data_IF_265835312975
#
_entry.id   IF_265835312975
#
_cell.length_a   1.000
_cell.length_b   1.000
_cell.length_c   1.000
_cell.angle_alpha   90.00
_cell.angle_beta   90.00
_cell.angle_gamma   90.00
#
_symmetry.space_group_name_H-M   'P 1'
#
loop_
_entity.id
_entity.type
_entity.pdbx_description
1 polymer ?
#
# COMPACT_ATOMS: atom_id res chain seq x y z
N UNK A 1 22.81 -38.32 21.44
CA UNK A 1 22.92 -39.94 21.28
C UNK A 1 21.71 -40.87 20.93
N UNK A 2 22.18 -40.98 19.53
CA UNK A 2 20.64 -41.01 19.30
C UNK A 2 20.76 -42.53 19.25
N UNK A 3 19.32 -43.71 19.80
CA UNK A 3 19.77 -44.87 19.55
C UNK A 3 19.70 -45.47 17.87
N UNK A 4 20.74 -45.82 17.35
CA UNK A 4 20.79 -46.67 16.21
C UNK A 4 20.47 -47.96 16.50
N UNK A 5 18.92 -47.96 15.55
CA UNK A 5 18.87 -49.55 15.25
C UNK A 5 17.88 -49.56 14.41
N UNK A 6 18.26 -49.43 13.20
CA UNK A 6 17.55 -50.02 11.77
C UNK A 6 17.46 -51.70 12.31
N UNK A 7 16.35 -52.39 11.57
CA UNK A 7 16.11 -53.70 11.83
C UNK A 7 16.18 -54.74 13.05
N UNK A 8 15.04 -55.05 13.79
CA UNK A 8 14.83 -56.08 13.79
C UNK A 8 12.89 -56.43 13.58
N UNK A 9 12.50 -57.43 13.46
CA UNK A 9 10.98 -57.54 12.98
C UNK A 9 10.77 -59.01 14.11
N UNK A 10 10.13 -58.28 15.53
CA UNK A 10 9.84 -59.50 15.85
C UNK A 10 8.30 -58.85 16.43
N UNK A 11 7.18 -59.31 16.31
CA UNK A 11 5.99 -58.78 16.52
C UNK A 11 4.95 -59.42 17.37
N UNK A 12 4.02 -58.43 18.15
CA UNK A 12 3.76 -58.53 19.20
C UNK A 12 2.51 -59.72 19.69
N UNK A 13 2.29 -60.34 20.81
CA UNK A 13 1.53 -61.74 20.85
C UNK A 13 0.91 -61.19 21.95
N UNK A 14 0.20 -60.41 21.99
CA UNK A 14 -0.86 -60.00 23.36
C UNK A 14 -2.16 -59.76 22.33
N UNK A 15 -3.33 -60.80 23.28
CA UNK A 15 -4.39 -61.12 22.95
C UNK A 15 -5.47 -59.50 23.41
N UNK A 16 -5.27 -58.90 22.40
CA UNK A 16 -6.97 -57.69 22.88
C UNK A 16 -7.82 -58.05 22.02
N UNK A 17 -8.91 -58.46 21.83
CA UNK A 17 -9.90 -58.99 21.72
C UNK A 17 -11.21 -57.89 21.16
N UNK A 18 -10.67 -57.00 21.63
CA UNK A 18 -11.52 -55.62 20.53
C UNK A 18 -10.84 -54.26 20.21
N UNK A 19 -9.99 -54.68 20.06
CA UNK A 19 -9.01 -52.78 19.23
C UNK A 19 -8.85 -53.67 18.03
N UNK A 20 -9.71 -53.21 17.11
CA UNK A 20 -10.09 -53.62 15.48
C UNK A 20 -8.65 -52.88 14.67
N UNK A 21 -7.96 -53.70 14.06
CA UNK A 21 -6.54 -53.56 13.49
C UNK A 21 -6.31 -52.26 13.45
N UNK A 22 -5.79 -51.63 14.14
CA UNK A 22 -5.17 -50.44 14.16
C UNK A 22 -4.30 -49.81 12.90
N UNK A 23 -4.38 -49.20 11.83
CA UNK A 23 -3.19 -49.20 10.60
C UNK A 23 -2.16 -49.02 11.26
N UNK A 24 -1.41 -49.31 10.22
CA UNK A 24 0.16 -48.44 10.10
C UNK A 24 0.19 -47.55 9.44
N UNK A 25 0.96 -46.47 9.85
CA UNK A 25 1.48 -45.20 9.36
C UNK A 25 2.23 -45.17 8.28
N UNK A 26 1.90 -44.63 7.06
CA UNK A 26 3.20 -44.84 6.01
C UNK A 26 3.90 -43.57 6.34
N UNK A 27 5.18 -43.99 7.39
CA UNK A 27 6.33 -42.80 7.30
C UNK A 27 7.23 -42.95 6.16
N UNK A 28 7.36 -44.01 5.57
CA UNK A 28 8.77 -43.80 4.63
C UNK A 28 8.84 -42.52 3.34
N UNK A 29 7.00 -42.80 2.71
CA UNK A 29 6.60 -41.58 1.77
C UNK A 29 6.62 -40.64 2.94
N UNK A 30 6.56 -40.22 4.11
CA UNK A 30 6.34 -39.49 4.87
C UNK A 30 8.26 -38.53 4.92
N UNK A 31 9.20 -39.29 5.47
CA UNK A 31 10.24 -39.26 5.08
C UNK A 31 10.90 -38.79 3.72
N UNK A 32 10.64 -39.11 2.53
CA UNK A 32 10.97 -39.04 1.12
C UNK A 32 10.39 -37.58 1.18
N UNK A 33 9.53 -37.13 1.72
CA UNK A 33 8.58 -35.57 1.40
C UNK A 33 9.79 -34.79 1.96
N UNK A 34 10.03 -35.18 3.24
CA UNK A 34 10.91 -34.15 4.42
C UNK A 34 12.63 -34.21 2.96
N UNK A 35 12.77 -34.86 2.86
CA UNK A 35 13.85 -35.70 1.73
C UNK A 35 14.16 -34.17 0.89
N UNK A 36 12.95 -34.11 0.24
CA UNK A 36 13.05 -33.37 -0.93
C UNK A 36 14.02 -33.43 -2.14
N UNK A 37 14.13 -35.18 -2.27
CA UNK A 37 14.48 -35.42 -3.50
C UNK A 37 16.35 -35.60 -2.99
N UNK A 38 16.89 -35.38 -1.32
CA UNK A 38 18.13 -35.05 -1.42
C UNK A 38 18.20 -36.81 -0.62
N UNK A 39 18.63 -37.46 -1.38
CA UNK A 39 18.76 -39.45 -0.66
C UNK A 39 19.98 -39.09 0.46
N UNK A 40 20.50 -38.03 0.73
CA UNK A 40 21.52 -38.32 2.05
C UNK A 40 21.05 -37.36 2.82
N UNK A 41 19.72 -37.32 2.80
CA UNK A 41 18.78 -36.36 4.10
C UNK A 41 18.76 -37.07 5.37
N UNK A 42 19.02 -36.83 6.53
CA UNK A 42 18.52 -37.52 7.54
C UNK A 42 18.03 -36.38 8.78
N UNK A 43 17.18 -36.95 8.98
CA UNK A 43 16.16 -35.97 10.28
C UNK A 43 16.52 -36.70 11.15
N UNK A 44 17.27 -35.65 12.23
CA UNK A 44 17.59 -36.49 13.67
C UNK A 44 16.96 -35.14 14.80
N UNK A 45 17.01 -33.89 14.46
CA UNK A 45 16.06 -32.71 15.10
C UNK A 45 15.97 -31.86 14.53
N UNK A 46 15.32 -31.20 15.01
CA UNK A 46 14.90 -29.41 14.79
C UNK A 46 16.25 -28.57 14.49
N UNK A 47 17.37 -28.55 13.45
CA UNK A 47 18.68 -27.52 13.73
C UNK A 47 17.93 -25.71 13.60
N UNK A 48 18.97 -24.77 13.89
CA UNK A 48 18.44 -23.57 13.65
C UNK A 48 18.41 -23.23 12.40
N UNK A 49 19.21 -24.46 11.26
CA UNK A 49 19.01 -23.93 9.72
C UNK A 49 17.43 -24.34 9.42
N UNK A 50 17.38 -25.23 10.17
CA UNK A 50 15.80 -25.73 10.25
C UNK A 50 14.91 -24.65 10.90
N UNK A 51 14.97 -24.24 11.35
CA UNK A 51 14.20 -23.34 12.33
C UNK A 51 14.19 -22.26 11.41
N UNK A 52 15.06 -21.71 10.71
CA UNK A 52 15.17 -20.17 10.26
C UNK A 52 14.89 -20.71 8.69
N UNK A 53 14.43 -21.79 7.92
CA UNK A 53 14.01 -22.31 7.14
C UNK A 53 12.35 -22.50 7.05
N UNK A 54 11.99 -22.85 8.43
CA UNK A 54 10.48 -22.87 8.65
C UNK A 54 9.87 -21.01 8.74
N UNK A 55 10.80 -20.50 9.27
CA UNK A 55 10.61 -19.00 9.44
C UNK A 55 10.28 -18.33 8.14
N UNK A 56 10.41 -18.67 7.28
CA UNK A 56 10.96 -18.12 5.97
C UNK A 56 10.02 -18.91 4.80
N UNK A 57 9.23 -19.77 5.59
CA UNK A 57 8.00 -20.69 4.23
C UNK A 57 9.07 -21.39 3.58
N UNK A 58 9.80 -22.02 3.76
CA UNK A 58 10.63 -22.77 3.25
C UNK A 58 10.61 -24.18 3.55
N UNK A 59 9.90 -24.77 4.34
CA UNK A 59 9.94 -26.16 4.86
C UNK A 59 11.18 -26.36 5.49
N UNK A 60 10.98 -27.77 5.89
CA UNK A 60 12.69 -28.73 6.46
C UNK A 60 13.84 -28.52 5.63
N UNK A 61 13.68 -29.00 4.80
CA UNK A 61 14.88 -29.10 3.74
C UNK A 61 14.95 -28.84 2.54
N UNK A 62 14.80 -27.31 2.29
CA UNK A 62 15.14 -26.58 0.77
C UNK A 62 16.23 -27.23 0.18
N UNK A 63 15.97 -27.88 -1.34
CA UNK A 63 17.23 -29.06 -1.59
C UNK A 63 16.89 -28.45 -3.14
N UNK A 64 18.30 -27.78 -4.02
CA UNK A 64 18.41 -27.99 -5.64
C UNK A 64 17.27 -27.12 -6.29
N UNK A 65 16.43 -25.96 -5.59
CA UNK A 65 15.76 -25.19 -6.26
C UNK A 65 14.05 -25.97 -5.63
N UNK A 66 13.59 -26.61 -5.37
CA UNK A 66 12.75 -27.76 -4.56
C UNK A 66 12.29 -26.73 -3.39
N UNK A 67 11.18 -26.38 -2.69
CA UNK A 67 10.91 -26.12 -1.17
C UNK A 67 9.54 -26.62 -1.49
N UNK A 68 9.41 -27.56 -0.80
CA UNK A 68 7.83 -27.45 0.08
C UNK A 68 7.44 -25.90 1.18
N UNK A 69 6.55 -26.22 1.38
CA UNK A 69 5.94 -24.90 2.05
C UNK A 69 6.04 -25.61 3.81
N UNK A 70 5.42 -24.66 4.86
CA UNK A 70 5.56 -25.05 5.98
C UNK A 70 4.67 -26.05 6.24
N UNK A 71 3.96 -26.11 5.54
CA UNK A 71 2.22 -26.73 5.99
C UNK A 71 2.50 -28.30 5.34
N UNK A 72 3.14 -28.27 4.30
CA UNK A 72 3.63 -29.80 3.70
C UNK A 72 4.54 -30.25 4.79
N UNK A 73 5.31 -29.80 4.46
CA UNK A 73 6.70 -30.74 5.52
C UNK A 73 6.54 -30.72 6.95
N UNK A 74 5.68 -30.00 7.86
CA UNK A 74 5.28 -30.32 9.37
C UNK A 74 4.51 -31.26 9.22
N UNK A 75 3.19 -31.51 8.23
CA UNK A 75 2.98 -32.38 8.04
C UNK A 75 3.20 -33.83 8.06
N UNK A 76 4.35 -33.94 7.03
CA UNK A 76 5.48 -34.83 6.70
C UNK A 76 5.59 -35.19 8.01
N UNK A 77 6.09 -34.19 8.58
CA UNK A 77 7.15 -34.37 9.75
C UNK A 77 6.43 -35.00 10.82
N UNK A 78 5.15 -34.24 11.33
CA UNK A 78 4.37 -35.09 12.08
C UNK A 78 3.77 -36.98 12.07
N UNK A 79 3.49 -36.67 10.78
CA UNK A 79 3.50 -38.38 10.11
C UNK A 79 4.94 -39.16 10.64
N UNK A 80 5.81 -38.51 9.89
CA UNK A 80 6.96 -39.03 10.60
C UNK A 80 7.12 -39.60 11.70
N UNK A 81 7.48 -38.57 12.83
CA UNK A 81 8.01 -38.68 13.93
C UNK A 81 6.81 -39.32 14.86
N UNK A 82 5.14 -38.86 14.92
CA UNK A 82 4.16 -39.52 15.83
C UNK A 82 3.74 -40.64 15.15
N UNK A 83 4.15 -40.94 13.30
CA UNK A 83 3.42 -42.28 12.94
C UNK A 83 4.56 -43.32 13.23
N UNK A 84 5.86 -43.03 13.44
CA UNK A 84 7.00 -43.68 14.09
C UNK A 84 6.54 -44.79 15.25
N UNK A 85 6.43 -43.68 16.02
CA UNK A 85 6.02 -43.66 17.37
C UNK A 85 5.10 -44.89 18.00
N UNK A 86 3.91 -44.37 17.09
CA UNK A 86 2.78 -45.17 17.03
C UNK A 86 2.71 -46.53 16.61
N UNK A 87 3.68 -46.81 15.29
CA UNK A 87 4.12 -47.91 14.59
C UNK A 87 4.95 -48.74 15.71
N UNK A 88 5.65 -47.84 16.41
CA UNK A 88 6.75 -49.13 17.30
C UNK A 88 5.70 -49.65 18.95
N UNK A 89 5.04 -48.73 19.02
CA UNK A 89 4.07 -48.74 20.12
C UNK A 89 3.84 -50.39 19.99
N UNK A 90 2.74 -50.72 18.83
CA UNK A 90 1.95 -51.58 18.52
C UNK A 90 3.17 -52.87 18.60
N UNK A 91 4.43 -53.04 18.16
CA UNK A 91 5.23 -54.06 18.57
C UNK A 91 6.22 -53.93 19.60
N UNK A 92 5.71 -53.07 20.60
CA UNK A 92 6.37 -52.93 22.35
C UNK A 92 6.36 -53.88 22.90
N UNK A 93 7.47 -54.77 23.16
CA UNK A 93 6.99 -55.56 24.78
C UNK A 93 7.38 -54.84 26.31
N UNK A 94 5.70 -54.39 26.48
CA UNK A 94 5.59 -53.84 28.13
C UNK A 94 6.29 -54.57 29.20
N UNK A 95 6.55 -55.77 28.70
CA UNK A 95 7.35 -56.62 29.61
C UNK A 95 8.84 -55.72 30.17
N UNK A 96 9.35 -55.71 28.57
CA UNK A 96 11.02 -55.41 28.64
C UNK A 96 11.01 -53.66 28.79
N UNK A 97 11.57 -53.37 30.28
CA UNK A 97 11.96 -52.18 31.19
C UNK A 97 12.26 -51.27 30.06
N UNK A 98 13.15 -51.89 29.53
CA UNK A 98 14.63 -51.47 28.63
C UNK A 98 13.62 -50.55 27.40
N UNK A 99 12.43 -51.67 26.28
CA UNK A 99 12.14 -51.32 25.47
C UNK A 99 11.10 -50.10 25.40
N UNK A 100 10.65 -50.28 26.83
CA UNK A 100 9.38 -48.92 27.42
C UNK A 100 10.32 -47.78 27.47
N UNK A 101 11.00 -47.98 27.99
CA UNK A 101 12.10 -46.53 28.49
C UNK A 101 12.54 -46.29 27.02
N UNK A 102 13.31 -46.84 26.65
CA UNK A 102 13.56 -46.00 24.84
C UNK A 102 12.98 -45.83 23.92
N UNK A 103 11.13 -46.93 23.97
CA UNK A 103 9.95 -45.66 23.13
C UNK A 103 9.67 -44.62 23.84
N UNK A 104 10.31 -44.86 24.99
CA UNK A 104 9.76 -43.06 25.87
C UNK A 104 10.87 -42.28 25.64
N UNK A 105 11.91 -42.41 25.79
CA UNK A 105 12.48 -41.35 25.39
C UNK A 105 12.61 -40.73 23.43
N UNK A 106 12.05 -42.02 22.66
CA UNK A 106 11.79 -41.32 21.58
C UNK A 106 10.59 -40.59 21.32
N UNK A 107 9.63 -41.27 21.83
CA UNK A 107 8.34 -39.87 21.70
C UNK A 107 8.71 -39.02 22.35
N UNK A 108 9.30 -38.44 23.39
CA UNK A 108 9.48 -36.94 24.20
C UNK A 108 10.53 -36.35 23.16
N UNK A 109 11.64 -36.90 22.47
CA UNK A 109 12.63 -36.35 21.55
C UNK A 109 11.58 -36.30 20.09
N UNK A 110 10.87 -37.21 19.58
CA UNK A 110 9.73 -36.95 18.52
C UNK A 110 8.60 -35.37 18.49
N UNK A 111 8.52 -35.29 20.01
CA UNK A 111 6.85 -34.61 20.54
C UNK A 111 7.94 -33.25 20.34
N UNK A 112 9.26 -33.08 20.87
CA UNK A 112 9.88 -31.68 21.31
C UNK A 112 10.54 -31.43 20.01
N UNK A 113 10.88 -31.83 18.79
CA UNK A 113 11.24 -31.88 17.47
C UNK A 113 9.90 -31.37 16.65
N UNK A 114 8.17 -31.94 16.81
CA UNK A 114 6.97 -31.31 16.38
C UNK A 114 7.05 -29.98 16.97
N UNK A 115 7.07 -30.00 18.24
CA UNK A 115 7.11 -28.65 18.81
C UNK A 115 8.00 -27.43 18.52
N UNK A 116 9.43 -27.88 18.44
CA UNK A 116 9.90 -26.73 17.79
C UNK A 116 10.13 -26.51 16.60
N UNK A 117 9.59 -27.38 15.58
CA UNK A 117 9.50 -27.24 14.44
C UNK A 117 7.64 -26.09 14.45
N UNK A 118 6.61 -26.41 14.93
CA UNK A 118 5.78 -25.57 15.13
C UNK A 118 5.72 -24.61 16.04
N UNK A 119 6.79 -24.14 16.71
CA UNK A 119 7.35 -22.95 17.15
C UNK A 119 7.86 -21.93 15.91
N UNK A 120 9.05 -22.66 15.31
CA UNK A 120 9.50 -21.91 14.62
C UNK A 120 9.00 -21.09 13.24
N UNK A 121 7.83 -21.87 12.75
CA UNK A 121 6.63 -21.81 11.71
C UNK A 121 5.69 -20.43 12.03
N UNK A 122 5.26 -21.00 13.57
CA UNK A 122 4.65 -19.42 14.24
C UNK A 122 5.38 -18.34 14.36
N UNK A 123 6.57 -18.15 14.87
CA UNK A 123 7.27 -17.04 14.89
C UNK A 123 8.04 -16.37 13.80
N UNK A 124 7.46 -17.37 12.42
CA UNK A 124 8.13 -16.52 10.94
C UNK A 124 6.30 -16.06 10.45
N UNK A 125 5.43 -16.65 10.53
CA UNK A 125 3.86 -16.23 10.41
C UNK A 125 3.84 -14.82 11.26
N UNK A 126 4.33 -14.40 12.91
CA UNK A 126 4.19 -13.26 13.59
C UNK A 126 4.78 -12.50 13.10
N UNK A 127 6.21 -12.41 12.30
CA UNK A 127 7.03 -11.78 11.72
C UNK A 127 6.29 -11.17 10.21
N UNK A 128 5.73 -12.07 9.59
CA UNK A 128 4.58 -11.42 8.54
C UNK A 128 3.52 -10.99 8.72
N UNK A 129 3.11 -11.49 9.63
CA UNK A 129 1.82 -10.32 10.61
C UNK A 129 2.13 -9.00 10.98
N UNK A 130 3.05 -8.79 11.36
CA UNK A 130 3.59 -7.29 11.97
C UNK A 130 3.84 -6.18 11.19
N UNK A 131 4.80 -7.00 9.79
CA UNK A 131 5.52 -6.50 8.78
C UNK A 131 3.74 -5.56 8.03
N UNK A 132 2.70 -6.89 8.01
CA UNK A 132 1.69 -6.47 7.51
C UNK A 132 0.57 -5.26 8.24
N UNK A 133 0.87 -5.80 9.46
CA UNK A 133 0.63 -4.28 10.63
C UNK A 133 1.13 -3.11 10.22
N UNK A 134 2.39 -3.19 10.38
CA UNK A 134 3.14 -2.08 9.65
C UNK A 134 2.93 -1.25 8.60
N UNK A 135 2.61 -2.09 7.35
CA UNK A 135 2.38 -1.51 5.87
C UNK A 135 1.21 -1.19 6.43
N UNK A 136 0.04 -1.44 7.18
CA UNK A 136 -1.13 -0.80 7.10
C UNK A 136 -1.36 0.35 7.78
N UNK A 137 -0.26 0.11 9.08
CA UNK A 137 0.10 1.81 9.80
C UNK A 137 0.73 2.35 9.40
N UNK A 138 1.55 2.43 8.49
CA UNK A 138 2.42 3.23 7.11
C UNK A 138 1.76 3.93 6.15
N UNK A 139 1.00 2.87 5.36
CA UNK A 139 0.61 3.46 4.26
C UNK A 139 -1.18 2.81 3.89
N UNK A 140 -1.42 1.97 4.90
CA UNK A 140 -2.98 2.41 4.67
C UNK A 140 -3.78 3.00 5.58
N UNK A 141 -3.07 4.24 5.50
CA UNK A 141 -4.18 5.36 5.66
C UNK A 141 -4.14 5.84 4.14
N UNK A 142 -5.38 5.13 3.67
CA UNK A 142 -6.65 5.77 2.92
C UNK A 142 -6.13 7.02 2.00
N UNK A 143 -5.77 7.91 1.26
CA UNK A 143 -4.92 9.13 0.84
C UNK A 143 -5.94 8.81 -0.26
N UNK A 144 -7.06 7.97 -0.36
CA UNK A 144 -7.82 8.24 -1.13
C UNK A 144 -9.25 9.66 -0.84
N UNK A 145 -8.49 10.47 -1.84
CA UNK A 145 -9.15 11.54 -1.85
C UNK A 145 -9.74 12.25 -3.68
N UNK A 146 -11.21 12.22 -3.44
CA UNK A 146 -11.71 12.44 -4.81
C UNK A 146 -11.67 14.06 -4.71
N UNK A 147 -11.03 14.51 -5.99
CA UNK A 147 -11.89 16.24 -6.16
C UNK A 147 -13.10 16.23 -7.11
N UNK A 148 -13.91 17.20 -6.41
CA UNK A 148 -14.86 16.90 -7.39
C UNK A 148 -15.00 18.30 -8.09
N UNK A 149 -14.78 18.72 -9.03
CA UNK A 149 -15.02 20.03 -10.28
C UNK A 149 -16.49 20.49 -10.02
N UNK A 150 -17.10 21.72 -9.32
CA UNK A 150 -18.04 22.38 -9.98
C UNK A 150 -17.92 23.51 -10.56
N UNK A 151 -18.60 23.62 -11.88
CA UNK A 151 -19.08 24.69 -12.30
C UNK A 151 -20.33 26.14 -11.72
N UNK A 152 -19.28 26.83 -10.99
CA UNK A 152 -20.05 27.92 -9.95
C UNK A 152 -20.56 28.64 -10.98
N UNK A 153 -20.15 29.45 -11.68
CA UNK A 153 -20.45 30.22 -12.58
C UNK A 153 -19.79 29.88 -14.05
N UNK A 154 -20.58 30.78 -14.84
CA UNK A 154 -20.14 30.98 -16.78
C UNK A 154 -20.67 32.32 -16.84
N UNK A 155 -19.97 33.28 -17.78
CA UNK A 155 -20.14 34.17 -18.47
C UNK A 155 -19.07 34.98 -19.45
N UNK A 156 -19.24 36.30 -19.49
CA UNK A 156 -18.37 37.09 -19.72
C UNK A 156 -18.03 38.66 -19.31
N UNK A 157 -17.91 38.55 -18.02
CA UNK A 157 -17.57 39.81 -17.13
C UNK A 157 -15.93 40.22 -17.28
N UNK A 158 -16.24 42.04 -17.46
CA UNK A 158 -15.03 42.45 -17.80
C UNK A 158 -14.44 42.89 -16.72
N UNK A 159 -13.32 42.89 -16.16
CA UNK A 159 -12.30 43.37 -15.31
C UNK A 159 -11.73 44.28 -14.98
N UNK A 160 -11.41 45.16 -14.80
CA UNK A 160 -10.43 46.22 -14.85
C UNK A 160 -9.87 46.11 -13.17
N UNK A 161 -8.15 46.71 -13.69
CA UNK A 161 -7.74 46.92 -12.30
C UNK A 161 -8.36 47.06 -11.26
N UNK A 162 -8.43 46.97 -9.66
CA UNK A 162 -9.27 47.73 -9.01
C UNK A 162 -10.80 47.52 -8.89
N UNK A 163 -11.70 46.46 -9.40
CA UNK A 163 -12.99 46.30 -9.71
C UNK A 163 -12.95 44.93 -9.09
N UNK A 164 -14.50 45.73 -8.21
CA UNK A 164 -15.18 44.56 -7.52
C UNK A 164 -16.69 43.97 -8.36
N UNK A 165 -16.58 42.49 -7.99
CA UNK A 165 -18.32 42.39 -8.54
C UNK A 165 -18.44 41.03 -7.62
N UNK A 166 -19.44 41.37 -7.16
CA UNK A 166 -20.61 40.39 -6.35
C UNK A 166 -21.03 39.38 -7.73
N UNK A 167 -21.03 38.26 -7.00
CA UNK A 167 -22.08 37.17 -7.85
C UNK A 167 -22.59 36.07 -7.32
N UNK A 168 -24.39 36.73 -7.96
CA UNK A 168 -25.55 36.42 -7.08
C UNK A 168 -25.56 34.88 -7.22
N UNK A 169 -25.87 34.35 -6.34
CA UNK A 169 -26.10 32.42 -5.90
C UNK A 169 -25.17 31.85 -5.61
N UNK A 170 -23.43 32.30 -6.10
CA UNK A 170 -22.38 31.49 -5.79
C UNK A 170 -21.63 31.65 -4.00
N UNK A 171 -21.26 30.29 -3.28
CA UNK A 171 -20.83 30.06 -2.27
C UNK A 171 -19.35 29.79 -2.20
N UNK A 172 -18.39 30.54 -2.56
CA UNK A 172 -17.35 29.68 -3.03
C UNK A 172 -16.58 29.75 -1.60
N UNK A 173 -17.06 29.63 -0.48
CA UNK A 173 -16.88 29.09 0.74
C UNK A 173 -16.98 27.84 1.28
N UNK A 174 -17.72 27.12 0.61
CA UNK A 174 -18.10 25.51 0.39
C UNK A 174 -17.02 24.53 -0.33
N UNK A 175 -16.06 25.22 -0.72
CA UNK A 175 -15.39 24.41 -1.79
C UNK A 175 -13.87 24.37 -1.03
N UNK A 176 -12.95 23.34 -0.84
CA UNK A 176 -11.39 23.81 -0.49
C UNK A 176 -10.52 24.44 -1.31
N UNK A 177 -10.69 24.48 -2.63
CA UNK A 177 -9.70 25.55 -3.80
C UNK A 177 -10.92 26.38 -5.04
N UNK A 178 -10.67 26.72 -5.64
CA UNK A 178 -11.32 27.57 -6.81
C UNK A 178 -10.60 28.21 -7.31
N UNK A 179 -10.84 27.78 -9.24
CA UNK A 179 -10.12 28.14 -10.23
C UNK A 179 -10.97 29.25 -11.00
N UNK A 180 -10.18 30.29 -11.58
CA UNK A 180 -10.75 31.04 -12.22
C UNK A 180 -10.16 31.34 -13.37
N UNK A 181 -11.03 31.01 -14.60
CA UNK A 181 -10.84 31.06 -15.78
C UNK A 181 -10.63 32.96 -16.82
N UNK A 182 -9.70 33.26 -17.05
CA UNK A 182 -9.76 34.70 -17.43
C UNK A 182 -9.66 34.68 -19.15
N UNK A 183 -9.89 35.54 -19.87
CA UNK A 183 -9.96 35.77 -21.65
C UNK A 183 -9.44 36.76 -21.71
N UNK A 184 -8.37 37.32 -22.01
CA UNK A 184 -7.75 38.26 -22.58
C UNK A 184 -8.61 39.54 -24.19
N UNK A 185 -9.10 40.33 -23.88
CA UNK A 185 -9.35 41.05 -25.10
C UNK A 185 -8.60 42.06 -25.59
N UNK A 186 -8.25 42.04 -26.77
CA UNK A 186 -7.59 42.96 -27.33
C UNK A 186 -7.66 44.72 -27.01
N UNK A 187 -6.99 45.31 -26.78
CA UNK A 187 -7.45 46.59 -26.54
C UNK A 187 -8.31 47.52 -27.31
N UNK A 188 -7.62 47.14 -28.97
CA UNK A 188 -8.16 47.77 -29.91
C UNK A 188 -9.39 46.85 -31.10
N UNK A 189 -9.47 45.77 -30.43
CA UNK A 189 -10.66 45.11 -31.57
C UNK A 189 -11.54 44.08 -31.16
N UNK A 190 -11.72 43.98 -29.51
CA UNK A 190 -12.77 43.79 -28.73
C UNK A 190 -12.71 41.96 -29.00
N UNK A 191 -11.43 41.70 -29.61
CA UNK A 191 -11.23 39.44 -30.20
C UNK A 191 -10.63 39.29 -28.83
N UNK A 192 -11.21 38.10 -29.02
CA UNK A 192 -10.77 37.60 -27.61
C UNK A 192 -8.95 36.60 -28.48
N UNK A 193 -8.37 36.88 -27.16
CA UNK A 193 -6.39 36.48 -27.82
C UNK A 193 -5.90 36.16 -26.92
N UNK A 194 -6.44 35.14 -25.92
CA UNK A 194 -5.66 34.35 -24.53
C UNK A 194 -6.45 34.17 -23.78
N UNK A 195 -6.68 32.89 -23.15
CA UNK A 195 -7.27 31.97 -22.07
C UNK A 195 -5.99 31.30 -21.12
N UNK A 196 -6.31 32.23 -20.27
CA UNK A 196 -5.51 31.56 -18.55
C UNK A 196 -6.24 30.55 -17.79
N UNK A 197 -5.70 29.72 -17.45
CA UNK A 197 -6.62 29.18 -16.19
C UNK A 197 -5.77 29.50 -15.01
N UNK A 198 -6.38 30.10 -13.54
CA UNK A 198 -6.03 30.09 -12.46
C UNK A 198 -6.04 29.23 -11.16
N UNK A 199 -5.81 28.72 -11.01
CA UNK A 199 -5.60 27.45 -9.87
C UNK A 199 -5.41 27.78 -8.77
N UNK A 200 -6.22 27.88 -7.63
CA UNK A 200 -5.47 28.06 -6.16
C UNK A 200 -5.36 27.53 -5.34
N UNK A 201 -3.77 27.95 -4.81
CA UNK A 201 -3.12 27.00 -3.24
C UNK A 201 -4.13 26.86 -2.06
N UNK A 202 -3.87 25.50 -1.53
CA UNK A 202 -4.23 24.66 -0.81
C UNK A 202 -3.86 25.60 0.65
N UNK A 203 -4.37 25.25 1.81
CA UNK A 203 -4.48 25.62 3.15
C UNK A 203 -5.29 27.07 3.45
N UNK A 204 -6.08 26.42 4.80
CA UNK A 204 -7.22 27.36 5.43
C UNK A 204 -6.63 27.62 7.09
N UNK A 205 -6.24 28.43 7.29
CA UNK A 205 -6.15 29.15 9.05
C UNK A 205 -7.49 29.61 8.71
N UNK A 206 -8.80 29.66 9.61
CA UNK A 206 -10.05 30.75 10.07
C UNK A 206 -10.46 30.99 9.08
N UNK A 207 -11.93 31.19 9.08
CA UNK A 207 -12.71 31.68 7.99
C UNK A 207 -13.29 33.25 8.32
N UNK A 208 -12.32 33.93 9.72
CA UNK A 208 -12.20 35.16 9.91
C UNK A 208 -11.25 35.77 9.40
N UNK A 209 -10.36 35.53 8.53
CA UNK A 209 -9.26 36.25 8.07
C UNK A 209 -9.57 36.44 7.15
N UNK A 210 -9.59 37.80 6.41
CA UNK A 210 -10.39 38.41 5.10
C UNK A 210 -8.83 38.67 4.18
N UNK A 211 -9.09 38.25 3.07
CA UNK A 211 -8.07 37.87 2.11
C UNK A 211 -7.48 36.74 1.65
N UNK A 212 -8.26 36.11 0.21
CA UNK A 212 -7.92 35.22 -0.28
C UNK A 212 -6.91 35.87 -1.63
N UNK A 213 -5.72 35.05 -1.75
CA UNK A 213 -5.05 35.68 -2.97
C UNK A 213 -4.81 34.61 -4.05
N UNK A 214 -5.12 34.91 -4.89
CA UNK A 214 -5.16 34.28 -6.07
C UNK A 214 -3.94 34.56 -7.45
N UNK A 215 -2.85 34.30 -6.87
CA UNK A 215 -1.82 34.48 -7.85
C UNK A 215 -2.25 33.83 -8.98
N UNK A 216 -2.30 34.03 -10.48
CA UNK A 216 -2.14 33.37 -11.54
C UNK A 216 0.02 33.40 -11.82
N UNK A 217 -0.22 32.41 -11.86
CA UNK A 217 1.16 32.27 -12.55
C UNK A 217 1.04 32.00 -13.79
N UNK A 218 2.22 32.45 -14.74
CA UNK A 218 2.68 32.54 -15.70
C UNK A 218 1.90 31.26 -16.72
N UNK A 219 0.54 31.71 -17.67
CA UNK A 219 0.75 30.99 -18.65
C UNK A 219 1.21 31.45 -20.19
N UNK A 220 1.95 30.28 -20.55
CA UNK A 220 2.86 30.67 -22.12
C UNK A 220 2.53 29.82 -22.77
N UNK A 221 2.57 31.40 -23.73
CA UNK A 221 2.10 30.97 -25.81
C UNK A 221 0.90 31.30 -25.89
N UNK A 222 0.97 32.10 -26.55
CA UNK A 222 0.16 32.12 -28.00
C UNK A 222 0.92 32.98 -28.91
N UNK A 223 2.28 32.72 -29.12
CA UNK A 223 3.47 32.87 -30.27
C UNK A 223 2.81 32.74 -32.07
N UNK A 224 1.91 31.95 -32.27
CA UNK A 224 1.91 31.49 -33.45
C UNK A 224 0.75 32.56 -34.86
N UNK A 225 0.61 33.67 -34.25
CA UNK A 225 -0.66 34.61 -34.54
C UNK A 225 -0.33 36.47 -34.03
N UNK A 226 1.16 36.62 -33.89
CA UNK A 226 1.76 37.51 -33.76
C UNK A 226 2.47 38.07 -34.85
N UNK A 227 2.42 38.88 -35.62
CA UNK A 227 3.61 39.59 -36.25
C UNK A 227 5.26 40.36 -35.72
N UNK A 228 4.79 39.98 -34.32
CA UNK A 228 5.87 40.44 -33.47
C UNK A 228 6.43 39.35 -32.30
N UNK A 229 7.34 38.57 -32.44
CA UNK A 229 8.01 37.63 -31.59
C UNK A 229 8.33 38.14 -29.99
N UNK A 230 8.13 39.16 -29.55
CA UNK A 230 8.02 39.61 -27.91
C UNK A 230 6.70 38.62 -27.20
N UNK A 231 7.29 37.84 -26.46
CA UNK A 231 6.73 37.11 -25.47
C UNK A 231 5.75 37.87 -24.50
N UNK A 232 4.09 37.46 -24.76
CA UNK A 232 2.97 38.55 -23.81
C UNK A 232 2.79 37.32 -22.81
N UNK A 233 2.51 37.76 -21.47
CA UNK A 233 2.59 36.75 -20.23
C UNK A 233 1.44 38.07 -19.78
N UNK A 234 0.04 37.12 -19.14
CA UNK A 234 -0.59 38.07 -18.53
C UNK A 234 -0.76 37.49 -16.94
N UNK A 235 -0.71 38.54 -16.09
CA UNK A 235 -0.67 38.99 -14.59
C UNK A 235 -1.92 39.32 -14.57
N UNK A 236 -3.09 38.28 -14.22
CA UNK A 236 -3.84 38.54 -13.00
C UNK A 236 -3.55 38.21 -11.39
N UNK A 237 -3.85 39.19 -10.95
CA UNK A 237 -4.21 39.51 -9.25
C UNK A 237 -5.15 39.53 -8.94
N UNK A 238 -5.88 38.42 -9.09
CA UNK A 238 -7.73 38.20 -7.99
C UNK A 238 -7.60 38.07 -6.49
N UNK A 239 -8.57 38.49 -6.08
CA UNK A 239 -8.58 38.35 -4.72
C UNK A 239 -10.03 37.94 -4.33
N UNK A 240 -10.36 36.71 -4.17
CA UNK A 240 -11.82 36.86 -3.25
C UNK A 240 -11.86 37.94 -1.50
N UNK A 241 -12.73 38.35 -1.81
CA UNK A 241 -13.13 39.63 -0.69
C UNK A 241 -13.85 38.57 0.63
N UNK A 242 -14.94 37.88 0.09
CA UNK A 242 -16.06 37.35 0.78
C UNK A 242 -16.23 36.18 -0.34
N UNK A 243 -17.32 35.35 0.72
CA UNK A 243 -17.51 33.99 -0.22
C UNK A 243 -18.63 33.91 -1.44
N UNK A 244 -18.54 35.53 -2.25
CA UNK A 244 -19.46 36.02 -3.48
C UNK A 244 -19.04 37.31 -4.45
N UNK A 245 -17.98 37.58 -3.54
CA UNK A 245 -17.02 39.04 -4.11
C UNK A 245 -15.68 38.52 -4.60
N UNK A 246 -15.20 38.75 -6.25
CA UNK A 246 -14.36 38.95 -6.56
C UNK A 246 -13.56 40.27 -6.65
N UNK A 247 -12.63 40.19 -6.23
CA UNK A 247 -11.62 41.80 -6.63
C UNK A 247 -10.81 41.64 -7.39
N UNK A 248 -10.32 42.21 -8.62
CA UNK A 248 -9.02 42.51 -9.22
C UNK A 248 -8.28 42.85 -8.56
N UNK A 249 -7.46 42.67 -8.20
CA UNK A 249 -6.84 43.50 -7.18
C UNK A 249 -5.38 43.89 -8.43
N UNK A 250 -5.27 43.51 -9.57
CA UNK A 250 -4.17 44.01 -10.66
C UNK A 250 -4.17 42.89 -11.72
N UNK A 251 -4.68 43.23 -13.06
CA UNK A 251 -5.01 42.93 -14.68
C UNK A 251 -3.93 43.83 -14.83
N UNK A 252 -2.67 43.29 -15.49
CA UNK A 252 -1.19 43.61 -16.39
C UNK A 252 -1.17 42.74 -17.60
N UNK A 253 -0.58 43.09 -18.72
CA UNK A 253 -0.08 42.10 -19.59
C UNK A 253 1.54 42.95 -19.64
N UNK A 254 2.19 41.79 -19.46
CA UNK A 254 3.62 41.95 -19.39
C UNK A 254 4.11 41.65 -20.28
N UNK A 255 5.12 42.06 -21.65
CA UNK A 255 5.80 41.17 -22.98
C UNK A 255 7.62 42.06 -22.31
N UNK A 256 8.20 41.29 -23.36
CA UNK A 256 9.80 41.55 -23.25
C UNK A 256 9.87 42.16 -24.98
N UNK A 257 10.49 43.79 -24.52
CA UNK A 257 11.28 44.11 -25.86
C UNK A 257 12.29 43.28 -26.50
N UNK A 258 12.71 43.56 -27.88
CA UNK A 258 13.83 42.96 -28.19
C UNK A 258 15.19 43.22 -27.77
N UNK A 259 15.16 44.07 -26.62
CA UNK A 259 16.15 44.97 -26.23
C UNK A 259 16.18 44.16 -24.96
N UNK A 260 15.69 43.05 -24.40
CA UNK A 260 15.49 42.58 -22.90
C UNK A 260 14.82 43.54 -22.06
N UNK A 261 14.08 44.58 -22.37
CA UNK A 261 13.32 45.75 -21.33
C UNK A 261 11.86 44.96 -20.81
N UNK A 262 11.45 45.12 -20.10
CA UNK A 262 10.50 44.20 -19.58
C UNK A 262 9.40 45.45 -19.41
N UNK A 263 8.33 45.54 -20.23
CA UNK A 263 6.84 46.20 -20.11
C UNK A 263 5.81 45.76 -19.45
N UNK A 264 5.01 46.61 -18.41
CA UNK A 264 3.90 46.40 -17.95
C UNK A 264 2.74 47.52 -18.21
N UNK A 265 2.18 47.18 -18.90
CA UNK A 265 0.45 47.38 -19.10
C UNK A 265 -0.51 47.30 -17.98
N UNK A 266 -1.27 48.00 -17.83
CA UNK A 266 -2.87 47.85 -17.34
C UNK A 266 -3.71 47.08 -18.20
N UNK A 267 -4.03 46.21 -18.13
CA UNK A 267 -5.36 46.01 -19.28
C UNK A 267 -6.49 45.97 -18.44
N UNK A 268 -7.55 45.28 -19.34
CA UNK A 268 -8.73 44.50 -18.91
C UNK A 268 -8.27 43.14 -19.38
N UNK A 269 -9.22 42.40 -18.28
CA UNK A 269 -9.17 40.80 -18.46
C UNK A 269 -10.76 40.35 -18.34
N UNK A 270 -11.36 39.50 -19.23
CA UNK A 270 -13.18 38.85 -19.36
C UNK A 270 -13.07 37.44 -18.23
N UNK A 271 -13.80 37.39 -17.17
CA UNK A 271 -13.80 36.54 -16.06
C UNK A 271 -14.95 35.40 -17.26
N UNK A 272 -14.17 34.30 -17.51
CA UNK A 272 -15.35 33.50 -17.98
C UNK A 272 -16.14 32.51 -17.12
N UNK A 273 -15.62 31.84 -16.14
CA UNK A 273 -15.63 30.98 -15.84
C UNK A 273 -15.06 30.78 -13.88
N UNK A 274 -15.84 30.30 -13.34
CA UNK A 274 -15.40 30.21 -11.74
C UNK A 274 -15.87 28.75 -11.25
N UNK A 275 -14.68 28.08 -11.15
CA UNK A 275 -14.71 26.65 -11.03
C UNK A 275 -14.52 26.52 -9.30
N UNK A 276 -15.56 25.80 -8.65
CA UNK A 276 -15.16 25.20 -7.24
C UNK A 276 -14.58 23.93 -6.99
N UNK A 277 -13.51 23.64 -6.47
CA UNK A 277 -13.32 21.84 -5.93
C UNK A 277 -13.49 21.52 -4.60
N UNK A 278 -13.89 20.63 -4.62
CA UNK A 278 -14.42 19.72 -2.95
C UNK A 278 -13.99 18.44 -2.94
N UNK A 279 -12.78 18.29 -2.13
CA UNK A 279 -12.18 17.18 -1.52
C UNK A 279 -12.89 16.28 -0.82
N UNK A 280 -13.09 15.37 -1.42
CA UNK A 280 -14.17 14.07 -0.45
C UNK A 280 -13.45 12.95 0.28
N UNK A 281 -12.86 13.01 1.01
CA UNK A 281 -12.13 11.95 2.01
C UNK A 281 -13.03 11.33 1.74
N UNK A 282 -12.80 9.87 1.16
CA UNK A 282 -13.21 8.83 1.09
C UNK A 282 -13.23 7.53 2.31
N UNK A 283 -12.80 8.02 3.26
CA UNK A 283 -12.35 7.53 4.79
C UNK A 283 -12.80 8.14 5.52
N UNK A 284 -13.45 7.54 7.03
CA UNK A 284 -13.60 8.34 8.46
C UNK A 284 -12.41 8.51 9.05
N UNK A 285 -12.16 9.88 9.71
CA UNK A 285 -11.50 10.32 10.96
C UNK A 285 -10.62 9.24 11.33
N UNK A 286 -9.57 8.65 11.69
CA UNK A 286 -9.28 8.27 13.00
C UNK A 286 -9.50 8.52 14.10
N UNK A 287 -10.78 7.82 14.50
CA UNK A 287 -11.05 7.88 15.51
C UNK A 287 -9.93 7.45 16.68
#
# INVERSE_FOLDING_TARGET
MACNSCGNKSGFNGSCNSCSKVPDIDTESALDTIKNGDENFCFNEVTDEICSNLKGDKGIHPYKGKNHNDCEDLHALNTYLHGNSWNSLKTLDFCDINALRCWLYELVSNSWNMTKGLVCAICGLWDAIHKIIDWINNFGGCEASIQTETTLWSGSETFSTGTKHTFSGIDIGKYNSVALEWVLQKPDAGEDYMRSEVRRVDNFPNPQDTGWFIEANETQSASDKLDDPSMQFLLVGAQALTKDTIYAASIKVVYWLSDGTRVSKPTTARLVSIKGYKTINLCPPKI
#
